data_IF_649103269208
#
_entry.id   IF_649103269208
#
_cell.length_a   1.000
_cell.length_b   1.000
_cell.length_c   1.000
_cell.angle_alpha   90.00
_cell.angle_beta   90.00
_cell.angle_gamma   90.00
#
_symmetry.space_group_name_H-M   'P 1'
#
loop_
_entity.id
_entity.type
_entity.pdbx_description
1 polymer ?
#
# COMPACT_ATOMS: atom_id res chain seq x y z
N UNK A 1 34.76 -25.38 -41.22
CA UNK A 1 33.91 -24.95 -40.03
C UNK A 1 33.41 -25.98 -38.43
N UNK A 2 33.80 -25.97 -37.68
CA UNK A 2 33.63 -26.91 -36.59
C UNK A 2 31.95 -26.74 -36.50
N UNK A 3 31.34 -28.54 -36.75
CA UNK A 3 29.60 -28.35 -36.18
C UNK A 3 29.52 -28.09 -34.97
N UNK A 4 28.87 -26.93 -35.28
CA UNK A 4 28.48 -26.42 -33.91
C UNK A 4 27.35 -27.51 -33.07
N UNK A 5 27.66 -27.81 -31.64
CA UNK A 5 26.46 -28.98 -31.46
C UNK A 5 25.33 -29.16 -31.22
N UNK A 6 24.30 -28.98 -32.30
CA UNK A 6 23.06 -28.74 -33.03
C UNK A 6 21.61 -29.73 -31.67
N UNK A 7 22.01 -30.58 -31.13
CA UNK A 7 21.39 -31.60 -29.99
C UNK A 7 21.28 -30.41 -28.77
N UNK A 8 22.09 -29.85 -28.28
CA UNK A 8 22.14 -28.67 -27.28
C UNK A 8 21.33 -27.59 -26.88
N UNK A 9 21.21 -27.17 -28.44
CA UNK A 9 20.27 -25.84 -28.89
C UNK A 9 19.22 -26.68 -28.99
N UNK A 10 18.54 -27.82 -29.22
CA UNK A 10 17.24 -28.66 -29.42
C UNK A 10 16.56 -28.73 -28.12
N UNK A 11 17.89 -29.50 -27.19
CA UNK A 11 17.37 -29.22 -25.81
C UNK A 11 17.28 -28.41 -25.15
N UNK A 12 17.76 -27.31 -25.24
CA UNK A 12 17.71 -25.92 -24.95
C UNK A 12 16.26 -25.45 -25.09
N UNK A 13 16.32 -25.20 -26.41
CA UNK A 13 14.77 -25.22 -27.28
C UNK A 13 13.30 -26.00 -26.64
N UNK A 14 13.31 -27.17 -26.15
CA UNK A 14 12.62 -28.12 -25.81
C UNK A 14 12.03 -27.47 -24.27
N UNK A 15 13.44 -27.04 -23.56
CA UNK A 15 13.12 -26.59 -22.24
C UNK A 15 12.26 -25.12 -22.33
N UNK A 16 12.79 -24.91 -22.47
CA UNK A 16 12.17 -23.27 -22.63
C UNK A 16 10.90 -23.32 -23.60
N UNK A 17 10.44 -24.34 -24.26
CA UNK A 17 9.21 -24.30 -24.63
C UNK A 17 8.16 -24.68 -23.63
N UNK A 18 8.73 -25.92 -23.18
CA UNK A 18 8.22 -26.41 -21.98
C UNK A 18 8.37 -25.55 -20.50
N UNK A 19 8.59 -24.89 -19.86
CA UNK A 19 8.96 -23.60 -19.33
C UNK A 19 7.55 -23.09 -19.87
N UNK A 20 7.86 -22.10 -20.93
CA UNK A 20 6.69 -21.22 -21.57
C UNK A 20 5.07 -21.79 -21.36
N UNK A 21 4.94 -23.19 -21.44
CA UNK A 21 3.91 -23.53 -21.71
C UNK A 21 3.29 -23.88 -20.12
N UNK A 22 4.31 -24.40 -19.01
CA UNK A 22 4.10 -24.29 -17.86
C UNK A 22 3.31 -22.39 -17.55
N UNK A 23 4.61 -21.74 -17.63
CA UNK A 23 3.88 -20.45 -17.69
C UNK A 23 2.45 -20.46 -17.98
N UNK A 24 2.35 -20.56 -19.53
CA UNK A 24 0.70 -20.15 -19.79
C UNK A 24 -0.15 -21.08 -18.76
N UNK A 25 0.16 -21.95 -18.58
CA UNK A 25 -0.81 -22.81 -18.63
C UNK A 25 -1.70 -22.79 -16.68
N UNK A 26 -0.23 -21.97 -16.21
CA UNK A 26 -0.74 -21.84 -14.71
C UNK A 26 -1.24 -19.92 -14.48
N UNK A 27 -1.00 -19.38 -15.37
CA UNK A 27 -0.61 -17.76 -15.68
C UNK A 27 -2.51 -17.25 -14.92
N UNK A 28 -3.24 -18.26 -15.88
CA UNK A 28 -4.48 -17.54 -15.56
C UNK A 28 -5.71 -18.71 -14.67
N UNK A 29 -4.80 -19.48 -14.00
CA UNK A 29 -5.65 -20.89 -13.34
C UNK A 29 -5.99 -19.39 -11.93
N UNK A 30 -5.69 -19.04 -11.26
CA UNK A 30 -6.03 -18.43 -10.41
C UNK A 30 -7.20 -17.08 -10.37
N UNK A 31 -6.85 -16.40 -11.47
CA UNK A 31 -7.82 -15.64 -12.06
C UNK A 31 -9.48 -16.53 -12.29
N UNK A 32 -9.16 -17.67 -12.86
CA UNK A 32 -10.16 -18.29 -13.61
C UNK A 32 -10.97 -18.82 -11.70
N UNK A 33 -10.07 -19.69 -11.12
CA UNK A 33 -10.85 -19.67 -9.87
C UNK A 33 -11.62 -18.73 -9.43
N UNK A 34 -11.27 -17.50 -9.18
CA UNK A 34 -11.39 -16.63 -8.43
C UNK A 34 -13.02 -16.18 -8.99
N UNK A 35 -13.08 -15.75 -10.62
CA UNK A 35 -13.98 -15.70 -11.46
C UNK A 35 -15.22 -16.49 -11.58
N UNK A 36 -14.97 -17.52 -11.01
CA UNK A 36 -15.84 -19.07 -11.30
C UNK A 36 -16.43 -19.03 -9.77
N UNK A 37 -15.56 -18.46 -8.77
CA UNK A 37 -16.67 -18.79 -7.75
C UNK A 37 -17.29 -17.49 -7.25
N UNK A 38 -17.00 -16.16 -7.79
CA UNK A 38 -17.61 -15.01 -7.45
C UNK A 38 -18.40 -14.20 -8.17
N UNK A 39 -18.46 -14.79 -9.32
CA UNK A 39 -19.21 -13.64 -10.90
C UNK A 39 -20.72 -14.24 -10.54
N UNK A 40 -21.29 -15.93 -10.26
CA UNK A 40 -22.48 -15.56 -9.52
C UNK A 40 -22.80 -14.71 -8.62
N UNK A 41 -21.97 -15.16 -7.57
CA UNK A 41 -22.47 -13.53 -6.56
C UNK A 41 -22.64 -12.22 -6.92
N UNK A 42 -22.00 -12.00 -7.60
CA UNK A 42 -21.54 -10.11 -8.30
C UNK A 42 -22.95 -10.38 -8.88
N UNK A 43 -23.08 -11.51 -9.75
CA UNK A 43 -24.25 -10.98 -10.86
C UNK A 43 -25.67 -11.36 -10.25
N UNK A 44 -25.99 -11.99 -8.60
CA UNK A 44 -27.10 -12.10 -7.61
C UNK A 44 -26.80 -10.72 -6.55
N UNK A 45 -25.50 -9.54 -6.61
CA UNK A 45 -26.11 -8.49 -5.73
C UNK A 45 -25.34 -9.13 -4.61
N UNK A 46 -25.08 -10.41 -4.34
CA UNK A 46 -24.59 -11.11 -3.07
C UNK A 46 -23.09 -10.99 -2.26
N UNK A 47 -22.66 -10.24 -2.76
CA UNK A 47 -21.09 -10.36 -2.28
C UNK A 47 -20.70 -9.68 -1.05
N UNK A 48 -20.16 -10.30 -0.61
CA UNK A 48 -19.79 -9.81 0.51
C UNK A 48 -18.65 -8.83 1.09
N UNK A 49 -18.30 -8.86 2.23
CA UNK A 49 -16.84 -7.40 2.22
C UNK A 49 -15.58 -8.97 2.23
N UNK A 50 -15.85 -10.06 2.95
CA UNK A 50 -15.35 -11.31 2.85
C UNK A 50 -15.35 -11.42 1.28
N UNK A 51 -15.71 -11.87 0.59
CA UNK A 51 -15.49 -12.04 -0.89
C UNK A 51 -14.74 -11.00 -1.88
N UNK A 52 -15.30 -9.54 -1.39
CA UNK A 52 -14.75 -8.78 -2.27
C UNK A 52 -12.75 -7.81 -1.70
N UNK A 53 -12.71 -8.41 -0.68
CA UNK A 53 -11.29 -8.86 -0.13
C UNK A 53 -10.45 -9.92 -0.52
N UNK A 54 -11.50 -10.99 -0.48
CA UNK A 54 -10.58 -12.20 -1.33
C UNK A 54 -10.16 -11.61 -3.10
N UNK A 55 -11.08 -11.50 -3.66
CA UNK A 55 -10.93 -11.06 -4.91
C UNK A 55 -10.26 -9.55 -5.29
N UNK A 56 -10.03 -8.84 -4.38
CA UNK A 56 -9.01 -7.30 -4.33
C UNK A 56 -7.83 -8.42 -4.08
N UNK A 57 -7.53 -9.42 -3.46
CA UNK A 57 -6.38 -10.01 -2.96
C UNK A 57 -5.55 -10.20 -4.25
N UNK A 58 -6.39 -10.96 -5.36
CA UNK A 58 -5.54 -11.37 -6.67
C UNK A 58 -4.68 -10.63 -6.83
N UNK A 59 -5.39 -9.15 -7.61
CA UNK A 59 -4.62 -8.13 -8.22
C UNK A 59 -2.89 -8.19 -7.51
N UNK A 60 -3.49 -7.83 -6.00
CA UNK A 60 -2.46 -7.08 -5.08
C UNK A 60 -1.78 -7.96 -4.01
N UNK A 61 -1.64 -9.05 -4.62
CA UNK A 61 -0.76 -10.37 -3.86
C UNK A 61 -0.33 -11.08 -4.43
N UNK A 62 -1.06 -11.57 -5.90
CA UNK A 62 -0.56 -12.53 -6.82
C UNK A 62 0.11 -12.21 -8.18
N UNK A 63 -1.06 -11.39 -8.68
CA UNK A 63 -1.12 -11.33 -9.96
C UNK A 63 0.17 -10.38 -10.16
N UNK A 64 0.01 -8.78 -9.71
CA UNK A 64 0.81 -8.11 -10.19
C UNK A 64 0.86 -6.88 -8.96
N UNK A 65 1.64 -7.29 -7.76
CA UNK A 65 1.80 -6.92 -5.93
C UNK A 65 2.47 -5.56 -6.54
N UNK A 66 3.43 -5.90 -6.90
CA UNK A 66 4.70 -4.54 -7.22
C UNK A 66 3.85 -4.03 -7.90
N UNK A 67 2.89 -3.71 -9.15
CA UNK A 67 2.60 -2.64 -9.54
C UNK A 67 1.52 -2.20 -8.64
N UNK A 68 0.87 -3.14 -8.45
CA UNK A 68 -0.40 -2.23 -6.93
C UNK A 68 0.18 -2.08 -5.79
N UNK A 69 1.13 -2.01 -5.56
CA UNK A 69 1.86 -1.68 -4.24
C UNK A 69 2.26 0.44 -4.75
N UNK A 70 2.78 0.38 -6.23
CA UNK A 70 3.99 1.14 -6.56
C UNK A 70 2.25 2.74 -7.29
N UNK A 71 1.34 1.82 -7.51
CA UNK A 71 0.36 2.25 -7.82
C UNK A 71 -0.73 3.07 -6.81
N UNK A 72 -0.60 2.73 -5.60
CA UNK A 72 -1.35 3.03 -4.13
C UNK A 72 0.10 4.22 -3.26
N UNK A 73 1.35 4.09 -3.69
CA UNK A 73 2.29 5.17 -3.48
C UNK A 73 2.09 6.24 -4.14
N UNK A 74 1.92 5.98 -5.69
CA UNK A 74 1.55 7.38 -6.25
C UNK A 74 -0.02 7.95 -6.44
N UNK A 75 -0.92 7.17 -5.95
CA UNK A 75 -1.82 7.27 -5.06
C UNK A 75 -1.48 8.69 -3.73
N UNK A 76 -0.82 8.18 -2.76
CA UNK A 76 -0.55 8.98 -2.22
C UNK A 76 0.50 10.49 -2.27
N UNK A 77 0.96 9.92 -3.39
CA UNK A 77 1.97 11.14 -4.04
C UNK A 77 1.08 12.50 -4.78
N UNK A 78 -0.13 11.83 -5.39
CA UNK A 78 -1.01 12.66 -5.85
C UNK A 78 -1.91 13.49 -5.35
N UNK A 79 -2.46 13.16 -3.75
CA UNK A 79 -2.52 14.13 -3.01
C UNK A 79 -1.56 15.22 -2.29
N UNK A 80 -0.24 15.47 -2.83
CA UNK A 80 0.13 16.73 -2.34
C UNK A 80 0.09 17.69 -3.73
N UNK A 81 -0.66 17.26 -4.71
CA UNK A 81 -0.88 18.37 -5.74
C UNK A 81 -2.25 19.29 -5.16
N UNK A 82 -2.57 18.97 -3.98
CA UNK A 82 -3.67 19.82 -3.40
C UNK A 82 -3.09 20.42 -2.34
N UNK A 83 -3.46 21.92 -2.46
CA UNK A 83 -2.89 22.53 -1.23
C UNK A 83 -3.32 22.46 0.14
N UNK A 84 -4.15 22.00 0.03
CA UNK A 84 -4.94 22.19 1.72
C UNK A 84 -4.44 20.84 2.68
N UNK A 85 -3.95 19.57 1.25
CA UNK A 85 -3.54 18.49 1.86
C UNK A 85 -2.05 18.76 2.19
N UNK A 86 -1.63 19.54 0.77
CA UNK A 86 0.28 19.64 1.06
C UNK A 86 0.52 20.47 2.39
N UNK A 87 0.15 21.43 2.43
CA UNK A 87 0.06 22.10 3.61
C UNK A 87 -0.04 21.42 5.17
N UNK A 88 -0.78 21.00 5.22
CA UNK A 88 -1.19 19.84 6.19
C UNK A 88 -0.20 18.98 6.58
N UNK A 89 0.61 18.34 5.40
CA UNK A 89 1.59 17.35 5.51
C UNK A 89 3.05 18.23 5.65
N UNK A 90 3.31 19.43 5.36
CA UNK A 90 4.11 20.16 5.76
C UNK A 90 4.05 20.87 7.01
N UNK A 91 3.39 21.17 7.58
CA UNK A 91 2.94 21.49 8.74
C UNK A 91 3.21 20.00 9.80
N UNK A 92 3.18 19.13 9.53
CA UNK A 92 3.58 17.64 10.80
C UNK A 92 4.71 17.69 10.63
N UNK A 93 5.52 18.25 9.90
CA UNK A 93 7.08 17.81 10.26
C UNK A 93 8.05 16.70 9.71
N UNK A 94 6.53 16.13 9.47
CA UNK A 94 6.77 14.15 9.02
C UNK A 94 7.47 13.93 7.85
N UNK A 95 7.12 14.91 7.03
CA UNK A 95 7.90 14.80 5.79
C UNK A 95 9.37 15.89 5.86
N UNK A 96 10.00 16.29 6.72
CA UNK A 96 10.69 17.46 6.55
C UNK A 96 12.19 16.66 6.93
N UNK A 97 12.49 15.67 7.29
CA UNK A 97 13.56 14.72 7.53
C UNK A 97 13.98 13.00 7.38
N UNK A 98 14.72 12.75 6.58
CA UNK A 98 15.11 11.04 6.37
C UNK A 98 14.66 10.55 7.27
N UNK A 99 14.96 10.20 8.27
CA UNK A 99 14.82 9.44 9.06
C UNK A 99 12.92 9.14 9.88
N UNK A 100 12.43 10.59 9.83
CA UNK A 100 10.67 10.96 9.80
C UNK A 100 10.16 10.10 8.54
N UNK A 101 10.33 10.79 7.59
CA UNK A 101 9.75 10.13 6.41
C UNK A 101 9.96 8.89 6.07
N UNK A 102 11.37 8.04 6.01
CA UNK A 102 11.45 6.80 6.25
C UNK A 102 10.43 5.54 7.52
N UNK A 103 10.33 6.56 8.37
CA UNK A 103 9.09 5.79 9.63
C UNK A 103 8.43 5.64 9.06
N UNK A 104 7.43 7.01 8.63
CA UNK A 104 6.02 7.45 8.06
C UNK A 104 5.85 6.63 7.20
N UNK A 105 6.97 6.36 6.09
CA UNK A 105 6.69 5.31 5.01
C UNK A 105 6.33 3.86 5.12
N UNK A 106 7.09 3.45 6.30
CA UNK A 106 6.93 1.91 6.74
C UNK A 106 5.27 1.66 7.93
N UNK A 107 5.53 2.91 8.36
CA UNK A 107 4.21 3.21 9.35
C UNK A 107 2.89 3.27 8.65
N UNK A 108 3.33 4.14 7.65
CA UNK A 108 1.65 4.13 6.28
C UNK A 108 1.59 2.37 5.94
N UNK A 109 2.59 2.37 5.30
CA UNK A 109 2.57 1.15 4.65
C UNK A 109 1.80 -0.55 4.97
N UNK A 110 2.22 -0.41 6.81
CA UNK A 110 2.23 -0.88 7.78
C UNK A 110 0.21 -1.10 8.01
N UNK A 111 -0.14 0.29 8.15
CA UNK A 111 -1.51 0.60 8.41
C UNK A 111 -2.32 -0.34 7.37
N UNK A 112 -1.82 0.19 6.18
CA UNK A 112 -2.72 0.00 4.77
C UNK A 112 -3.03 -1.89 4.53
N UNK A 113 -1.80 -1.86 4.64
CA UNK A 113 -1.55 -3.11 4.48
C UNK A 113 -2.51 -4.06 5.33
N UNK A 114 -2.32 -3.58 6.68
CA UNK A 114 -3.07 -4.49 7.52
C UNK A 114 -4.55 -4.18 7.61
N UNK A 115 -5.34 -3.08 7.04
CA UNK A 115 -6.93 -3.25 6.96
C UNK A 115 -7.08 -3.37 5.27
N UNK A 116 -6.34 -4.14 4.49
CA UNK A 116 -6.31 -4.51 3.43
C UNK A 116 -6.15 -5.81 3.40
N UNK A 117 -5.55 -7.07 4.00
CA UNK A 117 -5.20 -7.94 4.24
C UNK A 117 -4.92 -8.58 5.42
N UNK A 118 -5.94 -7.83 6.43
CA UNK A 118 -5.95 -9.07 7.52
C UNK A 118 -7.56 -8.92 7.54
N UNK A 119 -8.40 -9.89 8.18
CA UNK A 119 -9.56 -9.80 7.64
C UNK A 119 -10.61 -8.33 8.60
N UNK A 120 -10.97 -7.88 7.60
CA UNK A 120 -11.54 -6.95 7.56
C UNK A 120 -13.15 -7.15 8.54
N UNK A 121 -13.30 -8.16 8.63
CA UNK A 121 -14.79 -8.56 9.40
C UNK A 121 -13.99 -9.33 11.02
N UNK A 122 -13.12 -9.07 11.18
CA UNK A 122 -12.09 -9.86 11.99
C UNK A 122 -13.02 -11.19 13.15
N UNK A 123 -13.03 -11.77 11.71
CA UNK A 123 -13.44 -13.47 11.66
C UNK A 123 -12.30 -13.35 10.30
N UNK A 124 -12.13 -15.01 11.27
CA UNK A 124 -10.57 -15.74 10.55
C UNK A 124 -11.25 -16.08 9.24
N UNK A 125 -10.12 -15.73 8.00
CA UNK A 125 -10.62 -15.77 6.94
C UNK A 125 -10.96 -17.30 6.37
N UNK A 126 -11.94 -17.71 5.68
CA UNK A 126 -12.34 -19.19 4.99
C UNK A 126 -11.27 -20.80 5.61
N UNK A 127 -10.51 -20.17 5.00
CA UNK A 127 -9.11 -21.60 5.00
C UNK A 127 -7.77 -21.18 6.00
N UNK A 128 -8.25 -20.70 7.31
CA UNK A 128 -7.10 -20.70 8.17
C UNK A 128 -7.26 -21.87 9.17
N UNK A 129 -5.84 -22.79 9.52
CA UNK A 129 -6.28 -23.50 10.12
C UNK A 129 -6.98 -23.57 11.21
N UNK A 130 -7.00 -24.72 11.96
CA UNK A 130 -8.38 -24.75 13.34
C UNK A 130 -7.96 -24.22 14.10
N UNK A 131 -6.31 -24.65 14.55
CA UNK A 131 -5.52 -24.15 15.72
C UNK A 131 -5.19 -22.50 15.66
N UNK A 132 -5.70 -21.81 14.43
CA UNK A 132 -5.48 -20.48 14.47
C UNK A 132 -7.26 -19.89 14.83
N UNK A 133 -7.82 -20.46 14.29
CA UNK A 133 -9.43 -20.43 15.08
C UNK A 133 -9.92 -20.35 16.29
N UNK A 134 -8.35 -20.74 17.06
CA UNK A 134 -9.19 -21.37 18.69
C UNK A 134 -8.70 -20.16 19.30
N UNK A 135 -8.48 -18.92 18.31
CA UNK A 135 -7.52 -17.58 18.95
C UNK A 135 -8.66 -16.77 19.27
N UNK A 136 -10.06 -16.92 18.67
CA UNK A 136 -11.37 -15.79 18.40
C UNK A 136 -10.90 -15.25 17.15
N UNK A 137 -11.60 -13.95 17.52
CA UNK A 137 -11.54 -12.90 16.22
C UNK A 137 -9.92 -12.52 15.76
N UNK A 138 -9.45 -11.40 14.22
CA UNK A 138 -8.47 -10.67 14.63
C UNK A 138 -8.86 -9.01 14.12
N UNK A 139 -8.44 -8.81 15.18
CA UNK A 139 -9.11 -7.51 15.62
C UNK A 139 -8.16 -6.23 14.65
N UNK A 140 -7.08 -6.83 13.84
CA UNK A 140 -5.50 -6.59 13.68
C UNK A 140 -6.11 -5.41 12.18
N UNK A 141 -7.42 -5.25 11.13
CA UNK A 141 -7.67 -4.41 10.41
C UNK A 141 -8.46 -3.28 11.15
N UNK A 142 -9.17 -3.51 12.37
CA UNK A 142 -9.99 -2.45 12.92
C UNK A 142 -9.59 -1.74 13.89
N UNK A 143 -8.09 -2.07 14.40
CA UNK A 143 -7.23 -1.83 15.08
C UNK A 143 -6.42 -0.24 14.36
N UNK A 144 -5.94 -1.25 13.13
CA UNK A 144 -5.75 -0.41 12.07
C UNK A 144 -6.02 1.42 11.97
N UNK A 145 -7.51 0.68 11.22
CA UNK A 145 -8.46 1.77 10.53
C UNK A 145 -8.53 2.82 12.25
N UNK A 146 -8.89 2.26 13.18
CA UNK A 146 -9.27 3.39 14.42
C UNK A 146 -7.67 4.06 14.55
N UNK A 147 -6.70 3.68 14.21
CA UNK A 147 -5.46 4.13 15.01
C UNK A 147 -5.42 5.04 13.58
N UNK A 148 -5.53 4.86 12.71
CA UNK A 148 -5.33 6.31 11.93
C UNK A 148 -6.51 7.43 11.75
N UNK A 149 -7.62 6.94 12.53
CA UNK A 149 -8.38 7.63 12.24
C UNK A 149 -8.45 9.00 13.47
N UNK A 150 -7.52 8.22 14.48
CA UNK A 150 -7.05 8.71 15.88
C UNK A 150 -5.88 9.58 15.38
N UNK A 151 -5.29 9.01 14.56
CA UNK A 151 -4.07 10.16 14.29
C UNK A 151 -4.18 11.28 13.48
N UNK A 152 -5.43 11.15 12.87
CA UNK A 152 -5.76 11.89 12.11
C UNK A 152 -6.66 12.73 12.35
N UNK A 153 -7.46 12.74 13.86
CA UNK A 153 -8.24 13.72 14.65
C UNK A 153 -7.62 14.45 15.16
N UNK A 154 -6.32 14.32 15.07
CA UNK A 154 -5.30 15.31 15.73
C UNK A 154 -4.98 16.70 14.80
N UNK A 155 -5.86 16.67 13.67
CA UNK A 155 -5.75 17.53 12.45
C UNK A 155 -6.91 17.53 11.92
N UNK A 156 -7.22 19.12 11.53
CA UNK A 156 -8.64 19.54 10.86
C UNK A 156 -8.31 18.88 9.10
N UNK A 157 -8.25 17.82 8.74
CA UNK A 157 -8.86 17.43 7.36
C UNK A 157 -10.30 17.74 7.28
N UNK A 158 -10.72 18.07 5.83
CA UNK A 158 -12.00 18.36 5.55
C UNK A 158 -12.24 16.92 4.34
N UNK A 159 -13.43 16.64 4.55
CA UNK A 159 -14.58 15.76 4.16
C UNK A 159 -13.82 15.25 2.82
N UNK A 160 -13.57 16.36 2.23
CA UNK A 160 -13.52 16.79 0.60
C UNK A 160 -12.47 16.01 0.23
N UNK A 161 -10.90 16.55 1.25
CA UNK A 161 -9.31 15.63 1.20
C UNK A 161 -9.55 14.34 1.96
N UNK A 162 -10.22 13.82 3.02
CA UNK A 162 -10.31 12.54 2.96
C UNK A 162 -11.03 11.66 1.25
N UNK A 163 -12.55 12.39 1.09
CA UNK A 163 -13.02 11.71 0.08
C UNK A 163 -12.20 11.51 -0.82
N UNK A 164 -11.08 12.43 -1.31
CA UNK A 164 -10.16 12.83 -2.39
C UNK A 164 -9.14 11.50 -2.13
N UNK A 165 -8.89 11.82 -1.30
CA UNK A 165 -7.78 10.45 -1.16
C UNK A 165 -8.11 9.14 -1.45
N UNK A 166 -9.46 8.86 -0.39
CA UNK A 166 -10.52 7.67 -0.77
C UNK A 166 -10.27 7.51 -2.18
N UNK A 167 -10.93 8.37 -3.35
CA UNK A 167 -10.70 7.82 -4.44
C UNK A 167 -9.39 7.61 -5.09
N UNK A 168 -8.66 8.20 -4.83
CA UNK A 168 -7.34 6.78 -5.46
C UNK A 168 -7.29 6.40 -5.28
N UNK A 169 -7.08 6.14 -3.69
CA UNK A 169 -7.10 4.43 -3.03
C UNK A 169 -7.69 3.44 -4.36
N UNK A 170 -9.31 4.08 -4.58
CA UNK A 170 -9.93 2.91 -5.34
C UNK A 170 -9.35 3.44 -6.98
N UNK A 171 -9.02 4.11 -7.27
CA UNK A 171 -8.94 4.18 -8.90
C UNK A 171 -7.64 4.10 -9.85
N UNK A 172 -6.69 4.75 -8.81
CA UNK A 172 -5.49 4.33 -9.07
C UNK A 172 -4.84 2.93 -9.45
N UNK A 173 -5.11 2.33 -8.49
CA UNK A 173 -4.82 0.84 -8.78
C UNK A 173 -5.52 0.44 -10.04
N UNK A 174 -6.78 0.36 -10.39
CA UNK A 174 -7.67 -0.40 -11.76
C UNK A 174 -6.92 1.39 -13.23
N UNK A 175 -6.81 2.20 -12.98
CA UNK A 175 -6.09 2.94 -13.78
C UNK A 175 -4.27 2.38 -14.21
N UNK A 176 -3.57 2.37 -13.64
CA UNK A 176 -2.57 1.10 -13.25
C UNK A 176 -2.39 -0.15 -14.09
N UNK A 177 -2.76 -0.94 -13.55
CA UNK A 177 -3.67 -2.27 -13.96
C UNK A 177 -3.67 -2.12 -15.90
N UNK A 178 -4.89 -0.95 -16.09
CA UNK A 178 -4.70 -1.10 -17.66
C UNK A 178 -3.81 -0.56 -18.31
N UNK A 179 -3.01 0.37 -17.69
CA UNK A 179 -1.69 1.30 -18.25
C UNK A 179 -0.81 0.36 -18.34
N UNK A 180 -0.55 -0.56 -17.49
CA UNK A 180 1.20 -0.99 -16.96
C UNK A 180 1.15 -2.25 -16.96
N UNK A 181 -0.17 -2.51 -16.52
CA UNK A 181 -0.33 -4.33 -15.77
C UNK A 181 -0.29 -5.16 -17.14
N UNK A 182 0.27 -6.19 -16.81
CA UNK A 182 -0.01 -7.40 -17.84
C UNK A 182 -1.20 -8.08 -18.71
N UNK A 183 -2.81 -7.14 -17.35
CA UNK A 183 -4.04 -7.67 -17.81
C UNK A 183 -4.82 -6.35 -16.87
N UNK A 184 -5.61 -5.80 -17.27
CA UNK A 184 -6.42 -4.91 -16.80
C UNK A 184 -7.19 -5.68 -15.63
N UNK A 185 -7.93 -5.13 -14.59
CA UNK A 185 -8.72 -5.43 -13.65
C UNK A 185 -10.30 -5.58 -14.11
N UNK A 186 -11.28 -6.87 -13.85
CA UNK A 186 -12.36 -6.86 -14.59
C UNK A 186 -13.36 -6.37 -13.97
N UNK A 187 -14.62 -6.08 -14.46
CA UNK A 187 -15.87 -5.45 -13.41
C UNK A 187 -15.91 -5.97 -12.35
N UNK A 188 -15.92 -7.64 -12.26
CA UNK A 188 -16.12 -7.96 -10.80
C UNK A 188 -14.71 -7.07 -9.70
N UNK A 189 -13.77 -7.41 -9.96
CA UNK A 189 -12.39 -6.55 -9.48
C UNK A 189 -12.47 -5.38 -9.20
N UNK A 190 -12.98 -4.47 -9.88
CA UNK A 190 -13.76 -3.25 -9.87
C UNK A 190 -14.44 -2.88 -9.32
N UNK A 191 -15.68 -3.52 -9.38
CA UNK A 191 -16.97 -3.27 -7.99
C UNK A 191 -16.18 -4.16 -6.74
N UNK A 192 -15.54 -5.26 -6.45
CA UNK A 192 -14.73 -5.91 -5.42
C UNK A 192 -14.16 -4.38 -4.58
N UNK A 193 -13.14 -4.07 -5.41
CA UNK A 193 -12.61 -2.89 -4.68
C UNK A 193 -13.45 -1.50 -4.48
N UNK A 194 -14.60 -0.87 -5.31
CA UNK A 194 -15.35 -0.04 -5.12
C UNK A 194 -15.88 -0.27 -3.46
N UNK A 195 -16.29 -1.71 -3.24
CA UNK A 195 -17.49 -2.01 -2.16
C UNK A 195 -16.43 -2.21 -0.90
N UNK A 196 -15.00 -2.76 -1.28
CA UNK A 196 -14.42 -2.65 0.30
C UNK A 196 -14.00 -1.17 0.25
N UNK A 197 -13.33 -0.40 -0.01
CA UNK A 197 -12.91 0.97 0.36
C UNK A 197 -14.06 1.95 0.71
N UNK A 198 -15.23 2.01 -0.32
CA UNK A 198 -16.39 2.38 0.68
C UNK A 198 -16.69 1.75 1.85
N UNK A 199 -16.57 0.72 2.26
CA UNK A 199 -16.07 0.30 3.64
C UNK A 199 -15.50 0.85 4.47
N UNK A 200 -14.15 0.48 3.98
CA UNK A 200 -12.72 1.44 4.72
C UNK A 200 -13.27 3.54 5.02
N UNK A 201 -14.14 3.59 3.69
CA UNK A 201 -14.59 4.81 3.84
C UNK A 201 -15.58 5.46 5.09
N UNK A 202 -16.47 4.21 5.41
CA UNK A 202 -17.23 4.72 6.60
C UNK A 202 -17.12 4.38 7.42
N UNK A 203 -15.60 3.19 7.53
CA UNK A 203 -15.18 3.33 8.88
C UNK A 203 -14.64 4.53 9.50
N UNK A 204 -13.92 5.36 8.04
CA UNK A 204 -13.31 5.95 8.50
C UNK A 204 -14.05 7.83 8.70
N UNK A 205 -15.05 7.73 8.56
CA UNK A 205 -16.44 8.53 9.36
C UNK A 205 -16.32 9.46 7.84
N UNK A 206 -15.77 9.64 6.62
CA UNK A 206 -16.28 9.91 5.22
C UNK A 206 -17.52 9.94 4.98
N UNK A 207 -18.07 10.74 4.70
CA UNK A 207 -19.40 11.30 3.85
C UNK A 207 -19.12 11.35 2.86
N UNK A 208 -20.59 11.40 2.38
CA UNK A 208 -20.97 11.55 0.20
C UNK A 208 -20.08 11.02 -0.10
N UNK A 209 -19.67 9.67 0.15
CA UNK A 209 -19.11 8.53 -0.66
C UNK A 209 -19.84 7.97 -1.78
N UNK A 210 -19.58 8.53 -3.12
CA UNK A 210 -20.21 7.86 -4.37
C UNK A 210 -20.62 6.56 -4.23
N UNK A 211 -21.65 6.20 -5.01
CA UNK A 211 -21.94 4.51 -4.38
C UNK A 211 -21.47 3.72 -5.79
N UNK A 212 -21.51 4.82 -7.25
CA UNK A 212 -21.33 4.07 -8.94
C UNK A 212 -19.74 4.31 -8.85
N UNK A 213 -18.93 3.53 -9.67
CA UNK A 213 -17.68 3.60 -10.45
C UNK A 213 -17.60 4.95 -11.05
N UNK A 214 -18.95 5.41 -12.07
CA UNK A 214 -18.75 6.53 -12.68
C UNK A 214 -19.21 7.75 -12.03
N UNK A 215 -19.89 8.23 -10.46
CA UNK A 215 -20.08 9.12 -9.92
C UNK A 215 -18.69 9.22 -9.32
N UNK A 216 -18.08 7.75 -9.23
CA UNK A 216 -16.83 8.31 -8.02
C UNK A 216 -15.45 8.97 -9.07
N UNK A 217 -15.67 8.61 -10.45
CA UNK A 217 -14.53 9.09 -11.67
C UNK A 217 -15.43 10.56 -11.70
N UNK A 218 -16.52 11.00 -11.66
CA UNK A 218 -16.73 12.31 -11.98
C UNK A 218 -16.66 12.88 -10.99
N UNK A 219 -16.72 12.56 -9.78
CA UNK A 219 -16.41 13.66 -8.38
C UNK A 219 -15.17 13.52 -8.36
N UNK A 220 -13.94 12.50 -8.77
CA UNK A 220 -12.56 12.68 -8.62
C UNK A 220 -12.61 13.46 -9.70
N UNK A 221 -13.05 13.33 -11.18
CA UNK A 221 -12.26 14.32 -11.98
C UNK A 221 -12.68 15.93 -11.47
N UNK A 222 -13.73 16.07 -11.30
CA UNK A 222 -14.72 17.33 -10.98
C UNK A 222 -13.26 18.29 -9.82
N UNK A 223 -13.16 17.66 -9.05
CA UNK A 223 -12.19 18.13 -7.57
C UNK A 223 -10.91 18.33 -8.22
N UNK A 224 -10.51 17.96 -9.50
CA UNK A 224 -9.13 18.05 -10.14
C UNK A 224 -8.89 19.21 -10.91
N UNK A 225 -10.17 19.58 -11.35
CA UNK A 225 -10.57 20.71 -12.66
C UNK A 225 -9.87 21.97 -12.27
N UNK A 226 -9.11 22.33 -13.42
CA UNK A 226 -8.75 23.90 -13.20
C UNK A 226 -9.55 25.00 -12.84
N UNK A 227 -9.79 26.00 -12.31
CA UNK A 227 -11.13 26.94 -12.49
C UNK A 227 -11.47 27.85 -13.82
N UNK A 228 -10.49 27.84 -14.74
CA UNK A 228 -11.16 28.34 -16.07
C UNK A 228 -11.92 27.50 -17.02
N UNK A 229 -11.94 26.23 -16.76
CA UNK A 229 -12.39 25.10 -17.90
C UNK A 229 -13.99 24.65 -17.37
N UNK A 230 -14.81 25.48 -16.35
CA UNK A 230 -16.08 24.83 -15.79
C UNK A 230 -16.72 25.84 -16.21
N UNK A 231 -17.60 25.00 -17.62
CA UNK A 231 -19.16 26.04 -17.80
C UNK A 231 -19.70 26.53 -16.33
N UNK A 232 -19.76 27.79 -16.68
CA UNK A 232 -20.89 28.82 -16.05
C UNK A 232 -22.55 27.92 -15.53
N UNK A 233 -22.24 27.42 -14.13
CA UNK A 233 -23.37 26.47 -13.84
C UNK A 233 -23.24 26.05 -12.51
N UNK A 234 -23.48 27.05 -11.25
CA UNK A 234 -24.00 27.44 -9.78
C UNK A 234 -23.61 26.47 -9.17
N UNK A 235 -22.13 26.72 -8.55
CA UNK A 235 -21.35 26.80 -7.53
C UNK A 235 -20.28 27.31 -6.99
N UNK A 236 -19.70 28.39 -7.27
CA UNK A 236 -18.39 29.43 -7.47
C UNK A 236 -17.82 29.21 -6.01
N UNK A 237 -18.43 28.44 -4.60
CA UNK A 237 -17.86 28.55 -3.74
C UNK A 237 -17.91 26.92 -3.48
N UNK A 238 -17.72 26.09 -4.09
CA UNK A 238 -17.62 24.82 -3.96
C UNK A 238 -15.94 24.29 -4.59
N UNK A 239 -15.04 25.79 -5.13
CA UNK A 239 -13.87 24.71 -6.30
C UNK A 239 -12.58 25.41 -5.57
N UNK A 240 -12.25 25.85 -3.81
CA UNK A 240 -11.56 26.66 -3.76
C UNK A 240 -10.31 25.78 -3.74
N UNK A 241 -11.00 24.33 -3.28
CA UNK A 241 -10.08 22.92 -3.06
C UNK A 241 -9.53 22.06 -4.12
N UNK A 242 -8.85 22.32 -5.18
CA UNK A 242 -8.73 21.95 -6.69
C UNK A 242 -7.25 21.54 -6.72
N UNK A 243 -6.63 20.97 -7.34
CA UNK A 243 -5.21 20.53 -8.17
C UNK A 243 -4.73 21.61 -8.73
N UNK A 244 -4.23 22.71 -7.54
CA UNK A 244 -3.60 24.10 -8.30
C UNK A 244 -1.91 23.64 -8.07
N UNK A 245 -0.90 25.15 -8.46
CA UNK A 245 0.29 25.15 -8.11
C UNK A 245 0.17 25.97 -6.76
N UNK A 246 0.89 25.41 -5.82
CA UNK A 246 1.42 25.54 -4.38
C UNK A 246 3.07 25.28 -4.30
N UNK A 247 3.45 26.22 -3.52
CA UNK A 247 4.95 25.78 -3.05
C UNK A 247 5.24 24.88 -2.46
N UNK A 248 4.04 24.64 -1.25
CA UNK A 248 3.69 23.26 -0.40
C UNK A 248 3.96 22.08 -1.29
N UNK A 249 3.36 22.14 -2.17
CA UNK A 249 3.23 21.01 -2.99
C UNK A 249 4.40 20.62 -3.70
N UNK A 250 4.88 21.46 -4.15
CA UNK A 250 6.51 21.76 -4.79
C UNK A 250 7.58 20.51 -3.61
N UNK A 251 6.90 21.24 -2.39
CA UNK A 251 8.29 21.00 -1.54
C UNK A 251 8.30 19.38 -0.64
N UNK A 252 6.53 19.30 -0.54
CA UNK A 252 6.72 18.03 0.00
C UNK A 252 7.01 17.08 -1.27
N UNK A 253 6.56 16.88 -2.48
CA UNK A 253 6.91 16.35 -3.66
C UNK A 253 8.16 15.86 -3.40
N UNK A 254 9.30 17.22 -3.60
CA UNK A 254 10.72 17.16 -3.99
C UNK A 254 11.23 16.54 -2.61
N UNK A 255 11.61 16.55 -1.57
CA UNK A 255 11.29 15.82 -0.55
C UNK A 255 11.22 14.02 -0.25
N UNK A 256 9.74 13.79 -0.97
CA UNK A 256 9.27 12.42 -0.70
C UNK A 256 10.53 11.88 -2.21
N UNK A 257 10.24 13.06 -3.15
CA UNK A 257 11.19 12.10 -4.28
C UNK A 257 12.78 11.97 -3.64
N UNK A 258 13.73 12.72 -3.49
CA UNK A 258 14.91 12.69 -2.20
C UNK A 258 14.69 11.33 -1.85
N UNK A 259 13.89 11.32 -1.04
CA UNK A 259 13.56 9.46 -0.36
C UNK A 259 13.54 8.84 -1.21
N UNK A 260 12.68 8.48 -2.57
CA UNK A 260 12.52 7.49 -3.00
C UNK A 260 14.31 7.29 -3.88
N UNK A 261 14.20 8.26 -4.28
CA UNK A 261 15.92 7.87 -4.98
C UNK A 261 16.88 7.98 -3.53
N UNK A 262 16.95 7.67 -2.65
CA UNK A 262 18.28 8.22 -1.57
C UNK A 262 19.12 6.89 -2.06
N UNK A 263 18.62 5.91 -2.60
CA UNK A 263 19.53 4.54 -2.76
C UNK A 263 20.16 4.96 -3.87
N UNK A 264 19.81 5.76 -4.90
CA UNK A 264 20.24 5.96 -6.20
C UNK A 264 21.47 6.54 -6.48
N UNK A 265 23.00 6.23 -6.77
CA UNK A 265 23.76 7.02 -6.88
C UNK A 265 23.70 8.11 -7.59
N UNK A 266 24.38 9.43 -7.11
CA UNK A 266 24.63 10.21 -7.44
C UNK A 266 25.92 10.48 -8.98
N UNK A 267 26.69 9.86 -8.82
CA UNK A 267 27.14 9.26 -9.89
C UNK A 267 26.82 9.70 -11.09
N UNK A 268 27.76 9.92 -12.29
CA UNK A 268 27.11 10.03 -13.56
C UNK A 268 25.83 10.74 -13.78
N UNK A 269 25.23 11.23 -13.28
CA UNK A 269 24.19 12.10 -13.29
C UNK A 269 22.64 10.60 -13.10
N UNK A 270 23.31 9.66 -12.51
CA UNK A 270 21.89 8.61 -12.53
C UNK A 270 20.62 8.75 -11.98
N UNK A 271 21.12 9.72 -10.64
CA UNK A 271 20.09 9.88 -9.95
C UNK A 271 19.00 10.96 -10.38
N UNK A 272 19.81 12.27 -10.96
CA UNK A 272 19.16 13.51 -12.28
C UNK A 272 18.01 12.65 -13.13
N UNK A 273 18.34 11.28 -13.67
CA UNK A 273 17.74 11.04 -14.77
C UNK A 273 16.79 10.24 -14.21
N UNK A 274 16.86 9.39 -12.86
CA UNK A 274 15.97 8.56 -11.98
C UNK A 274 14.98 9.40 -11.78
N UNK A 275 15.14 10.90 -11.39
CA UNK A 275 14.50 12.06 -10.81
C UNK A 275 13.06 12.55 -12.50
N UNK A 276 13.90 12.37 -13.19
CA UNK A 276 13.11 12.63 -14.12
C UNK A 276 12.56 11.58 -15.26
N UNK A 277 12.52 10.38 -14.45
CA UNK A 277 11.79 9.03 -14.53
C UNK A 277 10.32 8.95 -13.81
N UNK A 278 10.83 9.50 -12.60
CA UNK A 278 9.76 9.50 -11.52
C UNK A 278 8.61 10.73 -11.86
N UNK A 279 9.29 11.57 -12.43
CA UNK A 279 8.09 13.22 -12.60
C UNK A 279 7.51 12.36 -14.47
N UNK A 280 8.31 11.36 -14.79
CA UNK A 280 7.42 10.65 -16.03
C UNK A 280 5.73 10.19 -15.64
N UNK A 281 5.90 9.98 -14.50
CA UNK A 281 5.00 8.98 -13.92
C UNK A 281 3.64 9.29 -13.33
N UNK A 282 3.97 11.15 -12.99
CA UNK A 282 3.05 12.00 -12.95
C UNK A 282 1.66 12.39 -14.15
N UNK A 283 0.63 12.49 -14.02
CA UNK A 283 -0.03 13.02 -14.80
C UNK A 283 0.09 14.44 -15.30
N UNK A 284 -0.18 15.17 -16.10
CA UNK A 284 -0.02 16.43 -16.18
C UNK A 284 -0.52 17.52 -15.33
N UNK A 285 -1.61 17.43 -14.91
CA UNK A 285 -2.34 18.12 -13.25
C UNK A 285 -1.82 18.44 -12.46
N UNK A 286 -1.36 16.95 -12.10
CA UNK A 286 -0.59 16.36 -10.99
C UNK A 286 0.62 16.87 -11.07
N UNK A 287 1.30 16.85 -11.78
CA UNK A 287 2.96 17.39 -12.20
C UNK A 287 2.95 19.38 -12.44
N UNK A 288 1.70 19.24 -12.69
CA UNK A 288 1.71 21.42 -12.74
C UNK A 288 1.55 22.16 -11.75
N UNK A 289 0.40 21.06 -10.85
CA UNK A 289 0.55 21.21 -9.41
C UNK A 289 1.36 21.46 -8.26
N UNK A 290 2.13 20.10 -8.73
CA UNK A 290 3.74 20.22 -7.72
C UNK A 290 4.78 20.99 -8.54
N UNK A 291 4.72 21.63 -9.14
CA UNK A 291 5.52 22.90 -9.97
C UNK A 291 6.76 21.70 -10.40
N UNK A 292 6.68 20.94 -10.91
CA UNK A 292 7.18 19.99 -11.60
C UNK A 292 7.72 19.88 -12.78
N UNK A 293 9.22 20.35 -13.66
CA UNK A 293 9.20 20.66 -14.81
C UNK A 293 8.32 19.56 -15.98
N UNK A 294 8.36 20.18 -16.94
CA UNK A 294 7.69 18.66 -18.13
C UNK A 294 9.13 18.26 -18.35
N UNK A 295 8.99 16.51 -18.72
CA UNK A 295 9.69 15.90 -18.95
C UNK A 295 9.43 15.58 -20.83
N UNK A 296 10.65 15.78 -21.39
CA UNK A 296 11.08 15.58 -23.36
C UNK A 296 10.03 13.96 -23.16
N UNK A 297 9.61 14.18 -24.60
CA UNK A 297 8.74 13.10 -24.81
C UNK A 297 9.30 11.48 -25.08
N UNK A 298 11.15 11.71 -24.88
CA UNK A 298 11.58 10.11 -24.96
C UNK A 298 11.88 9.80 -23.58
N UNK A 299 11.49 10.41 -22.37
CA UNK A 299 11.53 10.09 -21.21
C UNK A 299 10.52 9.24 -20.89
N UNK A 300 9.52 9.64 -21.31
CA UNK A 300 8.05 9.08 -21.19
C UNK A 300 8.23 8.38 -21.89
N UNK A 301 8.66 8.24 -23.54
CA UNK A 301 8.53 6.49 -24.15
C UNK A 301 9.71 5.72 -23.74
N UNK A 302 10.62 6.35 -22.46
CA UNK A 302 11.43 5.03 -21.98
C UNK A 302 10.91 4.60 -20.94
N UNK A 303 10.11 5.42 -19.99
CA UNK A 303 9.06 5.18 -18.74
C UNK A 303 8.49 4.17 -19.27
N UNK A 304 7.50 4.48 -20.57
CA UNK A 304 6.51 3.49 -20.38
C UNK A 304 6.56 2.22 -21.32
N UNK A 305 8.20 2.48 -21.49
CA UNK A 305 8.59 1.08 -22.31
C UNK A 305 9.50 0.42 -21.31
N UNK A 306 10.02 0.57 -20.06
CA UNK A 306 10.64 -0.44 -19.22
C UNK A 306 9.26 -0.97 -18.46
N UNK A 307 8.34 0.04 -18.25
CA UNK A 307 6.72 -0.90 -17.36
C UNK A 307 6.32 -1.94 -18.58
N UNK A 308 6.53 -1.57 -19.54
CA UNK A 308 5.61 -2.87 -20.37
C UNK A 308 6.60 -3.77 -20.95
N UNK A 309 7.87 -3.72 -20.33
CA UNK A 309 8.58 -4.78 -20.13
C UNK A 309 9.04 -5.67 -19.28
N UNK A 310 8.83 -4.87 -17.85
CA UNK A 310 8.47 -5.32 -16.72
C UNK A 310 7.14 -6.33 -16.83
N UNK A 311 6.15 -5.62 -17.19
CA UNK A 311 4.66 -6.16 -17.07
C UNK A 311 4.77 -7.66 -18.65
N UNK A 312 5.51 -7.38 -19.52
CA UNK A 312 5.76 -8.55 -20.46
C UNK A 312 6.38 -9.82 -19.92
N UNK A 313 7.65 -9.55 -19.19
CA UNK A 313 8.69 -10.57 -18.37
C UNK A 313 7.57 -10.94 -17.51
N UNK A 314 7.10 -10.32 -17.10
CA UNK A 314 5.69 -11.22 -15.50
C UNK A 314 5.00 -11.62 -16.25
N UNK A 315 4.34 -11.45 -17.59
CA UNK A 315 3.48 -12.11 -18.13
C UNK A 315 3.77 -13.77 -18.50
N UNK A 316 4.64 -13.36 -18.95
CA UNK A 316 5.30 -14.68 -20.02
C UNK A 316 6.76 -15.38 -19.96
N UNK A 317 7.12 -14.97 -18.97
CA UNK A 317 8.54 -15.12 -18.66
C UNK A 317 8.52 -15.49 -17.30
N UNK A 318 8.04 -15.05 -16.04
CA UNK A 318 7.65 -15.46 -14.81
C UNK A 318 6.95 -16.50 -14.39
N UNK A 319 6.88 -17.45 -13.63
CA UNK A 319 6.23 -18.41 -13.22
C UNK A 319 5.31 -17.81 -12.38
N UNK A 320 3.76 -17.78 -12.33
CA UNK A 320 2.67 -17.56 -10.94
C UNK A 320 3.43 -17.51 -9.95
N UNK A 321 2.84 -16.78 -9.03
CA UNK A 321 3.52 -17.08 -7.32
C UNK A 321 2.36 -17.83 -7.07
N UNK A 322 2.96 -18.84 -6.04
CA UNK A 322 2.38 -19.79 -5.12
C UNK A 322 1.80 -18.85 -3.54
N UNK A 323 2.45 -18.30 -3.74
CA UNK A 323 2.53 -17.36 -2.14
C UNK A 323 1.81 -15.92 -2.24
N UNK A 324 1.21 -15.13 -1.52
CA UNK A 324 0.83 -14.03 -1.74
C UNK A 324 2.46 -12.66 -1.55
N UNK A 325 2.53 -11.90 -2.25
CA UNK A 325 3.23 -11.17 -1.22
C UNK A 325 2.37 -9.96 -0.79
N UNK A 326 3.26 -9.78 0.87
CA UNK A 326 2.00 -9.18 1.62
C UNK A 326 3.54 -8.71 2.52
N UNK A 327 2.97 -7.33 2.81
CA UNK A 327 3.96 -6.26 3.87
C UNK A 327 3.44 -6.84 4.89
N UNK A 328 2.39 -7.45 5.76
CA UNK A 328 1.28 -7.94 6.92
C UNK A 328 1.70 -9.51 6.93
N UNK A 329 1.75 -9.95 7.46
CA UNK A 329 1.42 -11.52 7.99
C UNK A 329 -0.19 -11.66 7.65
N UNK A 330 -0.38 -12.47 6.93
CA UNK A 330 -1.74 -13.11 6.77
C UNK A 330 -2.75 -13.81 7.74
N UNK A 331 -1.34 -14.21 8.69
CA UNK A 331 -1.59 -15.63 9.50
C UNK A 331 -1.04 -14.98 10.61
N UNK A 332 -2.22 -15.33 11.44
CA UNK A 332 -1.97 -14.92 12.83
C UNK A 332 -0.63 -14.76 14.03
N UNK A 333 -0.52 -13.87 14.73
CA UNK A 333 0.64 -13.75 15.20
C UNK A 333 0.66 -14.86 16.39
N UNK A 334 2.32 -15.68 16.91
CA UNK A 334 1.99 -16.27 17.82
C UNK A 334 1.74 -15.40 19.13
N UNK A 335 0.98 -16.08 20.36
CA UNK A 335 0.87 -15.31 21.32
C UNK A 335 1.45 -16.14 22.62
N UNK A 336 3.00 -15.69 23.26
CA UNK A 336 3.14 -16.24 23.78
C UNK A 336 2.50 -15.17 25.01
N UNK A 337 1.99 -16.07 26.12
CA UNK A 337 1.73 -15.56 27.14
C UNK A 337 2.59 -14.96 28.85
N UNK A 338 4.01 -14.97 28.04
CA UNK A 338 4.81 -13.95 28.95
C UNK A 338 5.31 -12.99 28.27
N UNK A 339 5.06 -12.30 27.00
CA UNK A 339 6.10 -10.96 26.28
C UNK A 339 4.70 -10.16 26.22
N UNK A 340 3.62 -9.78 27.11
CA UNK A 340 3.14 -8.79 26.83
C UNK A 340 1.84 -8.53 25.37
N UNK A 341 1.72 -7.50 25.22
CA UNK A 341 0.85 -7.19 24.04
C UNK A 341 1.41 -7.32 23.00
N UNK A 342 0.96 -8.46 22.02
CA UNK A 342 1.71 -8.83 20.66
C UNK A 342 2.45 -7.35 19.77
N UNK A 343 3.88 -8.15 19.46
CA UNK A 343 4.39 -7.21 18.59
C UNK A 343 4.43 -8.17 17.46
N UNK A 344 4.25 -7.71 16.17
CA UNK A 344 4.46 -7.85 15.07
C UNK A 344 5.88 -7.47 14.22
N UNK A 345 5.39 -7.89 12.92
CA UNK A 345 7.19 -7.13 12.06
C UNK A 345 6.45 -7.25 10.92
N UNK A 346 6.75 -6.51 9.98
CA UNK A 346 6.48 -6.73 8.15
C UNK A 346 7.35 -7.36 7.97
N UNK A 347 6.99 -7.86 6.84
CA UNK A 347 7.70 -9.40 5.77
C UNK A 347 8.60 -8.57 5.06
N UNK A 348 8.56 -7.59 4.50
CA UNK A 348 9.71 -6.65 3.88
C UNK A 348 9.48 -5.22 4.70
N UNK A 349 11.15 -4.98 4.44
CA UNK A 349 11.90 -3.91 5.16
C UNK A 349 11.89 -3.13 4.27
N UNK A 350 12.28 -1.58 4.51
CA UNK A 350 12.49 -0.31 3.27
C UNK A 350 14.18 -0.31 4.52
N UNK A 351 15.26 0.37 3.29
CA UNK A 351 16.25 0.30 3.30
C UNK A 351 16.76 0.89 4.69
N UNK A 352 16.03 2.02 5.59
CA UNK A 352 15.68 2.08 7.01
C UNK A 352 15.16 0.41 7.89
N UNK A 353 15.93 -0.11 8.30
CA UNK A 353 15.09 -1.46 8.72
C UNK A 353 13.69 -1.13 9.86
N UNK A 354 13.12 -0.05 9.84
CA UNK A 354 12.42 -0.37 10.48
C UNK A 354 11.58 -1.45 10.81
N UNK A 355 11.35 -1.66 12.29
CA UNK A 355 10.98 -2.99 12.72
C UNK A 355 11.13 -4.39 12.39
N UNK A 356 12.66 -4.01 11.84
CA UNK A 356 13.39 -5.07 11.53
C UNK A 356 13.92 -6.33 12.92
N UNK A 357 13.59 -7.55 12.82
CA UNK A 357 14.41 -8.41 14.57
C UNK A 357 15.66 -8.57 14.12
N UNK A 358 16.43 -7.86 14.98
CA UNK A 358 17.66 -8.29 14.99
C UNK A 358 18.19 -9.53 14.87
N UNK A 359 19.10 -10.17 13.64
CA UNK A 359 19.53 -11.10 12.95
C UNK A 359 20.12 -11.95 14.74
N UNK A 360 19.32 -13.05 14.67
CA UNK A 360 20.24 -14.20 16.21
C UNK A 360 21.18 -14.87 14.82
N UNK A 361 22.40 -15.10 15.78
CA UNK A 361 23.62 -15.69 15.41
C UNK A 361 24.92 -15.36 14.37
N UNK A 362 26.02 -15.97 14.70
CA UNK A 362 26.57 -15.48 13.59
C UNK A 362 26.30 -15.19 12.38
N UNK A 363 25.71 -16.41 11.25
CA UNK A 363 25.47 -16.17 10.31
C UNK A 363 24.25 -15.22 9.85
N UNK A 364 23.52 -15.04 10.81
CA UNK A 364 22.15 -13.65 10.49
C UNK A 364 23.15 -12.58 10.22
N UNK A 365 23.67 -12.12 11.45
CA UNK A 365 24.90 -11.08 12.01
C UNK A 365 25.90 -10.50 10.65
N UNK A 366 26.15 -11.40 10.39
CA UNK A 366 27.10 -11.50 8.59
C UNK A 366 25.96 -11.80 7.69
N UNK A 367 24.64 -11.94 7.36
CA UNK A 367 24.24 -11.28 6.40
C UNK A 367 23.69 -9.87 6.42
N UNK A 368 23.60 -9.77 7.66
CA UNK A 368 22.82 -7.97 7.80
C UNK A 368 23.78 -7.50 7.15
N UNK A 369 24.81 -7.72 7.85
CA UNK A 369 26.40 -6.99 7.66
C UNK A 369 26.79 -6.59 5.82
N UNK A 370 26.49 -8.04 5.42
CA UNK A 370 26.70 -8.06 3.75
C UNK A 370 25.81 -6.81 2.97
N UNK A 371 24.18 -7.54 4.02
CA UNK A 371 23.42 -6.25 3.01
C UNK A 371 23.38 -4.61 3.03
N UNK A 372 24.07 -4.29 4.29
CA UNK A 372 24.34 -2.98 4.95
C UNK A 372 25.87 -2.80 3.65
N UNK A 373 26.58 -3.34 3.85
CA UNK A 373 27.91 -3.36 3.01
C UNK A 373 27.37 -3.07 1.30
N UNK A 374 26.80 -3.96 0.45
CA UNK A 374 26.23 -4.00 -0.39
C UNK A 374 25.29 -2.57 -1.08
N UNK A 375 24.52 -2.04 0.16
CA UNK A 375 23.90 -0.86 -0.10
C UNK A 375 22.54 -1.34 -0.15
N UNK A 376 21.94 -2.60 0.79
CA UNK A 376 20.23 -2.97 0.21
C UNK A 376 19.78 -2.49 1.62
N UNK A 377 20.68 -2.15 2.60
CA UNK A 377 19.94 -1.34 3.82
C UNK A 377 21.12 -0.50 4.32
N UNK A 378 20.73 0.56 4.72
CA UNK A 378 21.34 1.81 4.79
C UNK A 378 22.56 1.97 6.72
N UNK A 379 21.76 0.89 7.03
CA UNK A 379 22.08 0.28 8.46
C UNK A 379 21.88 -0.44 8.77
N UNK A 380 22.64 -1.12 9.91
CA UNK A 380 22.37 -2.74 10.77
C UNK A 380 20.83 -2.27 11.81
N UNK A 381 20.19 -3.54 11.93
CA UNK A 381 19.08 -3.35 13.00
C UNK A 381 19.67 -3.00 13.91
N UNK A 382 18.70 -2.00 15.24
CA UNK A 382 19.23 -1.68 16.16
C UNK A 382 17.63 -1.13 16.95
N UNK A 383 18.03 -0.63 18.03
CA UNK A 383 17.01 -0.42 19.14
C UNK A 383 16.38 0.83 18.42
N UNK A 384 16.74 2.20 17.88
CA UNK A 384 16.06 3.13 17.60
C UNK A 384 15.21 2.57 15.99
N UNK A 385 15.35 1.29 15.76
CA UNK A 385 14.45 0.88 14.49
C UNK A 385 13.54 0.06 14.96
N UNK A 386 13.36 -0.17 16.21
CA UNK A 386 12.19 -0.67 16.92
C UNK A 386 12.62 -2.67 16.74
N UNK A 387 13.61 -3.14 16.81
CA UNK A 387 14.14 -4.50 16.25
C UNK A 387 12.47 -5.60 17.38
N UNK A 388 11.65 -4.47 18.28
CA UNK A 388 11.29 -5.63 18.90
C UNK A 388 9.70 -5.65 18.09
N UNK A 389 9.75 -5.18 17.27
CA UNK A 389 8.68 -4.90 16.35
C UNK A 389 7.20 -3.91 16.98
N UNK A 390 6.14 -3.96 16.54
CA UNK A 390 4.99 -2.87 16.53
C UNK A 390 4.33 -3.66 17.33
N UNK A 391 2.65 -2.43 17.86
CA UNK A 391 1.63 -3.12 17.99
C UNK A 391 1.12 -2.42 17.34
N UNK A 392 -0.25 -2.42 16.93
CA UNK A 392 -1.27 -1.18 15.94
C UNK A 392 -1.53 -0.59 16.57
N UNK A 393 -2.36 0.15 18.08
CA UNK A 393 -1.95 1.17 18.54
C UNK A 393 -1.17 2.22 19.11
N UNK A 394 0.38 1.75 18.55
CA UNK A 394 1.74 2.55 18.60
C UNK A 394 1.64 3.04 17.44
N UNK A 395 1.71 2.55 16.35
CA UNK A 395 2.15 3.12 15.11
C UNK A 395 1.74 4.53 15.06
N UNK A 396 2.53 5.30 14.22
CA UNK A 396 2.65 6.66 13.95
C UNK A 396 4.08 7.08 14.30
N UNK A 397 3.74 8.73 14.37
CA UNK A 397 5.12 9.34 14.53
C UNK A 397 5.76 9.20 16.11
N UNK A 398 7.24 9.35 16.75
CA UNK A 398 7.74 8.83 17.95
C UNK A 398 6.99 9.57 18.61
N UNK A 399 6.52 10.98 18.73
CA UNK A 399 6.10 11.82 19.20
C UNK A 399 4.51 11.55 20.15
N UNK A 400 3.74 10.64 19.18
CA UNK A 400 2.57 9.95 19.59
C UNK A 400 2.73 8.67 19.68
N UNK A 401 4.09 7.99 19.95
CA UNK A 401 3.68 6.56 20.31
C UNK A 401 2.85 6.32 21.87
N UNK A 402 2.84 5.24 22.14
CA UNK A 402 1.48 5.40 23.40
C UNK A 402 0.52 6.09 23.51
N UNK A 403 0.10 7.18 23.00
CA UNK A 403 -0.54 8.17 22.97
C UNK A 403 -1.71 7.56 22.37
N UNK A 404 -2.93 7.76 23.16
CA UNK A 404 -4.28 7.40 22.49
C UNK A 404 -4.58 5.47 22.29
N UNK A 405 -3.66 5.21 23.11
CA UNK A 405 -4.15 3.93 23.27
C UNK A 405 -5.47 3.13 23.27
N UNK A 406 -5.95 3.64 24.74
CA UNK A 406 -7.07 3.54 24.96
C UNK A 406 -8.09 3.62 24.04
N UNK A 407 -7.93 4.92 23.21
CA UNK A 407 -8.82 5.74 22.39
C UNK A 407 -9.30 4.61 20.92
N UNK A 408 -8.13 4.42 20.65
CA UNK A 408 -7.73 3.58 19.61
C UNK A 408 -8.44 2.23 19.50
N UNK A 409 -8.02 1.97 21.10
CA UNK A 409 -9.33 0.03 20.89
C UNK A 409 -10.61 0.41 21.11
N UNK A 410 -10.87 1.39 21.91
CA UNK A 410 -12.34 1.61 21.65
C UNK A 410 -13.25 1.88 20.79
N UNK A 411 -12.14 2.84 20.29
CA UNK A 411 -13.00 2.45 18.33
C UNK A 411 -12.72 1.29 17.61
N UNK A 412 -11.82 0.92 17.45
CA UNK A 412 -11.60 -0.72 16.95
C UNK A 412 -12.67 -1.46 17.50
N UNK A 413 -13.16 -1.85 18.90
CA UNK A 413 -14.25 -2.69 19.56
C UNK A 413 -15.51 -1.89 18.98
N UNK A 414 -16.09 -0.57 18.85
CA UNK A 414 -16.97 -0.12 17.89
C UNK A 414 -17.32 -0.80 16.21
N UNK A 415 -15.97 -0.69 15.51
CA UNK A 415 -16.27 -1.12 14.38
C UNK A 415 -16.03 -2.50 14.11
N UNK A 416 -15.83 -3.15 15.29
CA UNK A 416 -15.69 -4.53 15.52
C UNK A 416 -17.26 -5.35 15.82
N UNK A 417 -17.87 -4.50 16.67
CA UNK A 417 -18.95 -4.51 17.37
C UNK A 417 -18.94 -5.68 18.44
N UNK A 418 -17.59 -5.52 18.99
CA UNK A 418 -17.57 -6.79 20.08
C UNK A 418 -15.94 -6.38 20.76
N UNK A 419 -15.85 -6.86 22.22
CA UNK A 419 -14.74 -5.99 22.53
C UNK A 419 -13.36 -7.15 22.65
N UNK A 420 -12.44 -6.34 22.37
CA UNK A 420 -10.81 -6.62 21.96
C UNK A 420 -9.95 -6.60 23.04
N UNK A 421 -10.12 -7.92 23.50
CA UNK A 421 -9.05 -8.32 24.92
C UNK A 421 -7.69 -8.89 24.43
N UNK A 422 -7.18 -9.38 25.46
CA UNK A 422 -6.08 -10.22 25.58
C UNK A 422 -5.92 -11.05 24.67
N UNK A 423 -4.58 -11.41 23.70
CA UNK A 423 -3.37 -10.88 24.02
C UNK A 423 -2.99 -9.61 23.21
N UNK A 424 -4.38 -9.11 22.18
CA UNK A 424 -4.32 -7.65 21.39
C UNK A 424 -4.16 -6.26 22.22
N UNK A 425 -4.88 -6.18 23.25
CA UNK A 425 -4.56 -5.10 24.10
C UNK A 425 -4.50 -5.91 25.62
N UNK A 426 -3.31 -5.09 26.79
CA UNK A 426 -3.40 -5.67 27.84
C UNK A 426 -3.87 -4.42 28.27
N UNK A 427 -4.79 -4.65 29.15
CA UNK A 427 -5.66 -3.84 30.51
C UNK A 427 -4.36 -2.94 30.92
N UNK A 428 -4.20 -1.70 30.99
CA UNK A 428 -3.40 -1.34 31.71
C UNK A 428 -3.53 -1.28 33.23
N UNK A 429 -4.95 -1.59 33.61
CA UNK A 429 -5.69 -1.67 34.81
C UNK A 429 -4.82 -3.11 35.30
N UNK A 430 -4.16 -3.76 34.92
CA UNK A 430 -3.55 -5.41 34.95
C UNK A 430 -2.08 -4.99 35.52
N UNK A 431 -1.63 -3.98 34.57
CA UNK A 431 0.30 -3.66 35.10
C UNK A 431 0.02 -2.80 36.73
N UNK A 432 -0.72 -1.79 36.58
CA UNK A 432 -0.26 -1.64 38.46
C UNK A 432 -0.49 -2.85 39.00
N UNK A 433 -1.53 -3.56 39.06
CA UNK A 433 -1.20 -4.91 40.33
C UNK A 433 -0.25 -5.42 40.08
N UNK A 434 0.87 -6.00 39.51
CA UNK A 434 2.27 -6.14 39.16
C UNK A 434 3.43 -5.69 39.41
N UNK A 435 3.23 -4.31 39.85
CA UNK A 435 4.33 -3.30 40.91
C UNK A 435 3.68 -2.88 42.15
N UNK A 436 2.93 -3.56 42.90
CA UNK A 436 2.65 -3.61 44.38
C UNK A 436 2.73 -4.35 44.96
#
# INVERSE_FOLDING_TARGET
MPDWPTGNLQIAGLLCLGYLSVVGLFRRRRYSTIHEKYTPKYKAGTLTLQDAQEIIGLSMMYDMPALMNYALAFALFKTYAIPSISKLLSDTQELSHPDKISKRYADTEICISTFMFCPISGKPMTNVPEDERRHGEDPRANIAIARVNWLHSRYKISNGDYLYTLCLFILEPVRWAERFGWRALSELERSALLMYWTEIGHRMNIKDIPETWEELVHWSQARSIPIGQIRSDRNEQKYEENMVPAQTNHDVASLTTEELLHVVPESFGIKNFARKVSICLLDDRTRIAMMQPAQPWYLHAFTRTVLHTFSFIQHHLCLPRSKGELIVSAEMPKFDSRDGPVRMHPTRWQPKPWYKPQAVGLWGSLKDRLAVLIGFYDEMPGKKYKTDGYTLEDIGPLSLEKAGREETMRMAEDMQGCPIRAPWFADLNTAEKVER
#
